data_IF_269839173453
#
_entry.id   IF_269839173453
#
_cell.length_a   1.000
_cell.length_b   1.000
_cell.length_c   1.000
_cell.angle_alpha   90.00
_cell.angle_beta   90.00
_cell.angle_gamma   90.00
#
_symmetry.space_group_name_H-M   'P 1'
#
loop_
_entity.id
_entity.type
_entity.pdbx_description
1 polymer ?
#
# COMPACT_ATOMS: atom_id res chain seq x y z
N UNK A 1 21.23 -1.86 -0.42
CA UNK A 1 20.90 -2.99 -1.72
C UNK A 1 20.44 -1.82 -3.32
N UNK A 2 21.19 -2.78 -4.24
CA UNK A 2 20.26 -2.40 -5.69
C UNK A 2 19.80 -3.13 -6.16
N UNK A 3 18.29 -3.05 -6.18
CA UNK A 3 16.77 -3.94 -6.97
C UNK A 3 17.58 -4.03 -8.37
N UNK A 4 17.79 -5.40 -8.79
CA UNK A 4 17.49 -5.14 -10.21
C UNK A 4 16.20 -5.31 -10.97
N UNK A 5 15.49 -4.51 -11.38
CA UNK A 5 14.11 -4.39 -12.20
C UNK A 5 14.08 -4.72 -13.51
N UNK A 6 13.65 -5.67 -14.22
CA UNK A 6 13.15 -5.59 -15.63
C UNK A 6 12.51 -4.48 -15.75
N UNK A 7 12.52 -3.65 -16.90
CA UNK A 7 11.58 -2.70 -17.55
C UNK A 7 9.87 -3.44 -17.63
N UNK A 8 9.93 -4.45 -18.19
CA UNK A 8 8.60 -5.18 -17.68
C UNK A 8 8.25 -5.92 -17.12
N UNK A 9 8.68 -6.41 -15.80
CA UNK A 9 9.00 -6.85 -14.85
C UNK A 9 7.18 -7.37 -14.09
N UNK A 10 6.32 -5.90 -14.82
CA UNK A 10 4.47 -6.69 -14.17
C UNK A 10 4.42 -6.14 -15.26
N UNK A 11 4.43 -7.17 -16.39
CA UNK A 11 3.61 -6.86 -17.68
C UNK A 11 2.69 -7.96 -17.19
N UNK A 12 1.33 -7.52 -18.27
CA UNK A 12 0.34 -8.41 -18.09
C UNK A 12 -0.07 -9.20 -16.45
N UNK A 13 0.14 -7.90 -15.44
CA UNK A 13 -0.19 -8.35 -14.53
C UNK A 13 -1.52 -6.90 -14.05
N UNK A 14 -2.47 -6.87 -13.16
CA UNK A 14 -3.57 -6.29 -12.63
C UNK A 14 -3.03 -6.43 -11.27
N UNK A 15 -3.13 -4.79 -11.06
CA UNK A 15 -1.98 -4.45 -9.56
C UNK A 15 -2.95 -3.41 -8.74
N UNK A 16 -3.94 -3.41 -7.75
CA UNK A 16 -4.92 -2.84 -7.15
C UNK A 16 -3.89 -1.82 -6.16
N UNK A 17 -3.83 -0.40 -5.96
CA UNK A 17 -3.05 0.53 -5.15
C UNK A 17 -4.31 1.38 -4.03
N UNK A 18 -4.34 1.00 -3.05
CA UNK A 18 -4.71 1.79 -1.84
C UNK A 18 -4.17 3.42 -1.68
N UNK A 19 -4.76 4.46 -1.76
CA UNK A 19 -4.49 5.80 -1.52
C UNK A 19 -3.78 6.07 -2.90
N UNK A 20 -4.01 5.42 -3.54
CA UNK A 20 -3.44 5.69 -5.01
C UNK A 20 -2.87 7.45 -5.37
N UNK A 21 -3.87 8.31 -4.96
CA UNK A 21 -4.75 9.58 -5.28
C UNK A 21 -2.95 10.51 -4.92
N UNK A 22 -1.98 9.89 -4.02
CA UNK A 22 -1.08 10.63 -3.33
C UNK A 22 0.16 10.16 -2.97
N UNK A 23 1.34 10.68 -2.94
CA UNK A 23 2.11 10.74 -2.33
C UNK A 23 2.92 9.19 -2.80
N UNK A 24 3.16 8.62 -1.79
CA UNK A 24 3.44 7.21 -2.03
C UNK A 24 2.97 5.94 -3.13
N UNK A 25 1.76 6.14 -2.61
CA UNK A 25 0.49 5.41 -3.29
C UNK A 25 0.44 5.92 -4.84
N UNK A 26 0.76 7.31 -5.36
CA UNK A 26 0.53 7.56 -6.67
C UNK A 26 1.83 7.65 -7.51
N UNK A 27 3.03 7.10 -6.54
CA UNK A 27 4.15 6.95 -6.90
C UNK A 27 4.52 5.43 -7.49
N UNK A 28 3.92 4.51 -6.72
CA UNK A 28 3.81 3.36 -6.89
C UNK A 28 2.90 3.01 -8.07
N UNK A 29 1.68 3.39 -8.32
CA UNK A 29 0.93 3.55 -9.17
C UNK A 29 1.19 3.64 -10.22
N UNK A 30 1.83 5.05 -10.91
CA UNK A 30 2.73 5.60 -11.79
C UNK A 30 4.16 4.44 -12.19
N UNK A 31 4.90 3.98 -10.96
CA UNK A 31 5.99 2.91 -11.23
C UNK A 31 5.65 1.65 -11.46
N UNK A 32 4.70 1.21 -11.78
CA UNK A 32 4.03 -0.36 -11.63
C UNK A 32 3.50 -0.24 -13.57
N UNK A 33 2.52 1.09 -13.30
CA UNK A 33 2.37 1.47 -14.75
C UNK A 33 3.74 1.44 -15.73
N UNK A 34 4.66 1.78 -15.51
CA UNK A 34 5.82 2.11 -16.36
C UNK A 34 6.30 0.82 -16.56
N UNK A 35 6.43 -0.21 -15.54
CA UNK A 35 6.82 -1.41 -15.70
C UNK A 35 5.86 -2.47 -16.46
N UNK A 36 4.62 -2.07 -16.83
CA UNK A 36 3.74 -2.83 -18.21
C UNK A 36 2.44 -3.34 -16.83
N UNK A 37 2.24 -3.20 -15.77
CA UNK A 37 0.91 -3.38 -15.42
C UNK A 37 -0.54 -2.78 -15.64
N UNK A 38 -1.20 -3.06 -15.17
CA UNK A 38 -2.95 -2.61 -15.52
C UNK A 38 -3.05 -2.19 -14.04
N UNK A 39 -3.16 -0.52 -14.01
CA UNK A 39 -3.16 -0.22 -12.41
C UNK A 39 -4.39 0.04 -11.71
N UNK A 40 -5.08 -0.42 -11.16
CA UNK A 40 -6.39 -0.20 -10.46
C UNK A 40 -6.13 1.07 -8.60
N UNK A 41 -6.42 2.36 -9.31
CA UNK A 41 -6.44 3.47 -8.71
C UNK A 41 -7.55 3.56 -7.66
N UNK A 42 -7.44 3.35 -5.98
CA UNK A 42 -8.55 3.53 -5.35
C UNK A 42 -8.10 4.43 -4.45
N UNK A 43 -8.97 5.37 -4.27
CA UNK A 43 -8.85 6.16 -3.00
C UNK A 43 -10.35 7.20 -2.73
N UNK A 44 -9.98 7.34 -1.92
CA UNK A 44 -11.48 9.23 -1.36
C UNK A 44 -11.69 9.77 -2.37
N UNK A 45 -10.40 10.49 -3.05
CA UNK A 45 -10.45 12.01 -3.97
C UNK A 45 -10.88 11.55 -4.85
N UNK A 46 -11.59 11.73 -5.98
CA UNK A 46 -12.06 11.40 -7.52
C UNK A 46 -10.88 11.98 -7.76
N UNK A 47 -10.85 13.34 -7.92
CA UNK A 47 -10.33 14.22 -8.77
C UNK A 47 -8.57 14.13 -8.96
N UNK A 48 -7.80 13.18 -7.51
CA UNK A 48 -6.90 13.11 -7.32
C UNK A 48 -6.32 11.98 -8.53
N UNK A 49 -7.70 10.74 -8.23
CA UNK A 49 -7.44 9.69 -8.79
C UNK A 49 -7.58 9.75 -10.10
N UNK A 50 -8.23 10.27 -10.46
CA UNK A 50 -8.41 11.59 -12.24
C UNK A 50 -7.01 11.51 -12.61
N UNK A 51 -6.08 12.60 -11.82
CA UNK A 51 -5.24 13.31 -12.43
C UNK A 51 -3.90 12.30 -11.93
N UNK A 52 -4.13 10.92 -11.63
CA UNK A 52 -3.19 10.29 -11.58
C UNK A 52 -3.44 9.43 -12.84
N UNK A 53 -4.36 8.85 -13.09
CA UNK A 53 -5.09 8.25 -14.33
C UNK A 53 -4.66 9.00 -15.63
N UNK A 54 -4.91 9.85 -16.00
CA UNK A 54 -4.28 11.29 -17.40
C UNK A 54 -3.19 11.50 -17.22
N UNK A 55 -2.05 11.28 -16.27
CA UNK A 55 -1.01 10.99 -16.15
C UNK A 55 -0.06 9.69 -16.60
N UNK A 56 -0.83 8.96 -15.90
CA UNK A 56 -0.39 7.01 -16.78
C UNK A 56 -0.85 6.86 -18.51
N UNK A 57 -2.20 7.56 -18.67
CA UNK A 57 -2.11 7.78 -20.16
C UNK A 57 -1.40 8.54 -20.85
N UNK A 58 -0.97 9.74 -20.35
CA UNK A 58 -0.18 10.51 -21.01
C UNK A 58 0.96 9.65 -21.56
N UNK A 59 1.62 9.60 -20.49
CA UNK A 59 2.68 8.67 -20.13
C UNK A 59 2.94 7.41 -21.45
N UNK A 60 2.02 7.17 -22.02
CA UNK A 60 1.58 6.18 -23.19
C UNK A 60 1.51 4.85 -22.26
N UNK A 61 1.41 4.56 -21.10
CA UNK A 61 1.59 2.86 -19.98
C UNK A 61 -0.38 2.52 -20.11
N UNK A 62 -0.40 1.21 -19.51
CA UNK A 62 -1.20 0.60 -19.97
C UNK A 62 -2.56 1.55 -19.37
N UNK A 63 -4.09 1.54 -19.88
CA UNK A 63 -4.94 2.63 -19.52
C UNK A 63 -5.43 1.99 -17.77
N UNK A 64 -5.47 3.05 -16.47
CA UNK A 64 -5.55 2.26 -15.42
C UNK A 64 -7.41 2.32 -15.48
N UNK A 65 -7.81 1.77 -14.04
CA UNK A 65 -8.67 1.98 -13.85
C UNK A 65 -9.22 2.61 -12.54
N UNK A 66 -10.17 3.34 -12.16
CA UNK A 66 -10.05 4.34 -10.75
C UNK A 66 -11.93 3.35 -10.08
N UNK A 67 -11.51 3.26 -8.51
CA UNK A 67 -12.33 2.41 -7.32
C UNK A 67 -12.48 4.03 -6.66
N UNK A 68 -13.11 4.99 -6.61
CA UNK A 68 -13.68 5.98 -5.80
C UNK A 68 -14.41 5.25 -4.36
N UNK A 69 -13.56 5.10 -3.46
CA UNK A 69 -13.86 4.81 -2.03
C UNK A 69 -12.80 5.06 -1.15
N UNK A 70 -14.03 5.44 -0.10
CA UNK A 70 -13.55 6.05 1.37
C UNK A 70 -13.54 4.83 2.60
N UNK A 71 -11.86 4.23 3.20
CA UNK A 71 -12.05 3.13 3.86
C UNK A 71 -12.37 3.61 5.31
N UNK A 72 -12.80 4.89 5.52
CA UNK A 72 -13.18 5.23 6.84
C UNK A 72 -15.07 4.81 6.89
N UNK A 73 -15.69 4.51 5.87
CA UNK A 73 -16.95 4.22 5.81
C UNK A 73 -16.94 3.07 5.33
N UNK A 74 -16.04 2.59 4.56
CA UNK A 74 -16.04 1.31 3.92
C UNK A 74 -16.84 0.28 4.80
N UNK A 75 -17.61 -0.38 3.88
CA UNK A 75 -18.18 -1.75 5.05
C UNK A 75 -17.82 -2.98 3.91
N UNK A 76 -17.79 -4.24 4.89
CA UNK A 76 -17.75 -5.59 3.91
C UNK A 76 -18.28 -5.65 2.87
N UNK A 77 -18.95 -5.23 2.73
CA UNK A 77 -20.32 -5.61 1.06
C UNK A 77 -19.29 -4.81 0.39
N UNK A 78 -19.01 -3.12 0.31
CA UNK A 78 -18.55 -2.53 -0.43
C UNK A 78 -17.22 -3.39 -0.82
N UNK A 79 -16.34 -3.81 -0.12
CA UNK A 79 -15.06 -4.64 -0.66
C UNK A 79 -15.19 -6.12 -1.33
N UNK A 80 -16.63 -6.49 -1.19
CA UNK A 80 -16.92 -7.60 -2.17
C UNK A 80 -17.43 -7.20 -3.44
N UNK A 81 -18.60 -6.28 -3.91
CA UNK A 81 -18.43 -5.31 -4.75
C UNK A 81 -17.60 -4.94 -5.62
N UNK A 82 -16.37 -4.55 -5.04
CA UNK A 82 -15.03 -4.00 -5.59
C UNK A 82 -14.43 -5.60 -6.19
N UNK A 83 -14.52 -6.29 -5.54
CA UNK A 83 -13.92 -7.66 -5.95
C UNK A 83 -14.47 -8.52 -7.09
N UNK A 84 -15.50 -8.13 -7.37
CA UNK A 84 -16.74 -8.94 -8.43
C UNK A 84 -16.58 -7.44 -9.43
N UNK A 85 -16.37 -6.67 -9.42
CA UNK A 85 -16.08 -5.38 -10.54
C UNK A 85 -14.67 -5.69 -10.62
N UNK A 86 -13.76 -6.06 -10.57
CA UNK A 86 -12.59 -6.43 -10.75
C UNK A 86 -12.62 -7.59 -11.50
N UNK A 87 -13.44 -8.74 -10.65
CA UNK A 87 -13.23 -9.50 -11.93
C UNK A 87 -14.01 -9.68 -12.34
N UNK A 88 -15.10 -8.98 -12.90
CA UNK A 88 -15.59 -8.88 -14.40
C UNK A 88 -15.28 -8.17 -15.36
N UNK A 89 -14.31 -7.12 -14.86
CA UNK A 89 -13.26 -6.32 -15.79
C UNK A 89 -12.03 -6.90 -16.21
N UNK A 90 -11.94 -7.50 -15.35
CA UNK A 90 -10.33 -7.89 -16.05
C UNK A 90 -9.98 -9.33 -15.51
N UNK A 91 -10.72 -10.00 -14.86
CA UNK A 91 -10.38 -11.25 -14.82
C UNK A 91 -9.43 -12.24 -13.67
N UNK A 92 -8.38 -11.14 -13.19
CA UNK A 92 -7.18 -11.64 -12.48
C UNK A 92 -7.55 -9.95 -11.54
N UNK A 93 -6.60 -10.76 -10.21
CA UNK A 93 -5.84 -9.39 -9.46
C UNK A 93 -4.19 -10.39 -9.21
N UNK A 94 -3.11 -9.63 -9.67
CA UNK A 94 -1.94 -10.16 -9.46
C UNK A 94 -0.87 -9.04 -8.12
N UNK A 95 -1.79 -8.43 -7.90
CA UNK A 95 -1.01 -7.51 -6.54
C UNK A 95 -1.77 -6.75 -5.97
N UNK A 96 -1.63 -6.34 -4.62
CA UNK A 96 -2.05 -5.32 -3.88
C UNK A 96 -1.07 -4.22 -2.87
N UNK A 97 -1.49 -3.19 -3.50
CA UNK A 97 -0.47 -2.57 -2.38
C UNK A 97 -1.46 -2.37 -1.58
N UNK A 98 -1.59 -1.96 0.23
CA UNK A 98 -2.07 -1.86 1.04
C UNK A 98 -1.40 -0.45 1.92
N UNK A 99 -1.63 0.77 1.05
CA UNK A 99 -0.77 2.00 1.27
C UNK A 99 -1.30 2.87 1.97
N UNK A 100 -2.63 3.20 1.40
CA UNK A 100 -3.94 4.49 2.28
C UNK A 100 -3.74 4.27 3.77
N UNK A 101 -3.51 5.15 4.38
CA UNK A 101 -3.53 5.07 5.85
C UNK A 101 -3.91 6.62 6.54
N UNK A 102 -4.26 6.58 7.80
CA UNK A 102 -4.68 7.94 8.38
C UNK A 102 -3.43 7.93 9.68
N UNK A 103 -2.78 8.72 9.61
CA UNK A 103 -1.70 9.95 10.87
C UNK A 103 -2.66 9.54 12.34
N UNK A 104 -3.96 10.36 11.64
CA UNK A 104 -4.57 10.69 13.27
C UNK A 104 -3.79 11.73 13.83
N UNK A 105 -3.90 11.98 15.25
CA UNK A 105 -3.32 13.36 15.80
C UNK A 105 -2.02 12.56 16.79
N UNK A 106 -0.97 13.42 16.71
CA UNK A 106 0.36 12.95 17.27
C UNK A 106 0.31 14.14 18.71
N UNK A 107 -0.34 12.96 20.14
CA UNK A 107 -0.87 13.51 21.65
C UNK A 107 -0.24 12.52 22.43
N UNK A 108 -0.05 12.95 23.50
CA UNK A 108 0.03 11.84 24.61
C UNK A 108 -0.66 10.98 24.80
N UNK A 109 -0.68 9.55 25.37
CA UNK A 109 -1.52 8.15 25.14
C UNK A 109 -2.53 8.19 26.16
N UNK A 110 -2.65 9.72 27.17
CA UNK A 110 -3.64 9.39 27.76
C UNK A 110 -4.39 10.82 27.65
N UNK A 111 -4.11 11.51 26.59
CA UNK A 111 -4.87 12.51 25.54
C UNK A 111 -5.54 12.08 24.51
N UNK A 112 -5.25 10.84 23.80
CA UNK A 112 -5.63 9.74 22.51
C UNK A 112 -7.41 10.47 22.33
N UNK A 113 -7.89 10.50 22.13
CA UNK A 113 -9.30 10.68 21.55
C UNK A 113 -9.54 9.61 21.35
N UNK A 114 -11.02 8.79 21.17
CA UNK A 114 -11.23 7.62 21.31
C UNK A 114 -11.71 7.71 19.37
N UNK A 115 -12.32 9.07 19.01
CA UNK A 115 -12.69 8.82 17.75
C UNK A 115 -11.66 9.09 17.03
N UNK A 116 -10.18 9.73 17.47
CA UNK A 116 -9.06 9.16 16.59
C UNK A 116 -8.75 7.73 16.59
N UNK A 117 -8.66 7.58 17.34
CA UNK A 117 -7.98 6.07 17.58
C UNK A 117 -8.78 5.21 16.68
N UNK A 118 -10.29 4.80 16.70
CA UNK A 118 -11.22 4.26 15.76
C UNK A 118 -11.59 4.42 14.72
N UNK A 119 -10.89 5.54 14.46
CA UNK A 119 -10.40 6.63 12.99
C UNK A 119 -9.33 5.31 11.97
N UNK A 120 -8.20 5.19 12.63
CA UNK A 120 -7.21 5.06 12.49
C UNK A 120 -7.27 3.44 12.24
N UNK A 121 -7.52 3.12 13.49
CA UNK A 121 -7.66 1.67 13.60
C UNK A 121 -8.92 1.47 12.52
N UNK A 122 -9.62 2.10 12.15
CA UNK A 122 -10.55 1.10 10.86
C UNK A 122 -10.01 1.37 9.84
N UNK A 123 -9.33 2.28 9.34
CA UNK A 123 -8.93 3.00 7.93
C UNK A 123 -7.51 1.90 8.14
N UNK A 124 -6.85 1.93 9.05
CA UNK A 124 -5.57 1.04 8.59
C UNK A 124 -4.91 0.08 8.92
N UNK A 125 -6.07 -0.67 9.76
CA UNK A 125 -6.24 -2.08 10.34
C UNK A 125 -7.37 -3.03 9.60
N UNK A 126 -8.40 -2.78 10.36
CA UNK A 126 -9.91 -2.70 9.60
C UNK A 126 -10.11 -3.39 8.18
N UNK A 127 -9.62 -1.52 7.75
CA UNK A 127 -10.04 -1.46 6.11
C UNK A 127 -9.32 -2.43 5.24
N UNK A 128 -7.86 -2.61 6.00
CA UNK A 128 -6.98 -3.58 5.16
C UNK A 128 -6.96 -5.05 5.45
N UNK A 129 -7.49 -5.60 6.42
CA UNK A 129 -8.09 -6.43 6.89
C UNK A 129 -9.86 -7.58 5.97
N UNK A 130 -10.47 -6.62 5.71
CA UNK A 130 -11.56 -6.77 5.22
C UNK A 130 -11.25 -6.71 3.89
N UNK A 131 -10.80 -5.99 3.47
CA UNK A 131 -10.48 -5.71 1.62
C UNK A 131 -9.39 -7.05 1.56
N UNK A 132 -8.18 -7.64 2.43
CA UNK A 132 -7.92 -8.74 2.12
C UNK A 132 -8.29 -10.08 2.19
N UNK A 133 -9.41 -9.88 3.27
CA UNK A 133 -10.36 -11.25 3.03
C UNK A 133 -10.89 -11.32 2.13
N UNK A 134 -11.99 -10.25 1.40
CA UNK A 134 -12.74 -9.66 0.09
C UNK A 134 -11.36 -10.45 -1.43
N UNK A 135 -10.28 -10.18 -1.45
CA UNK A 135 -9.53 -9.83 -2.44
C UNK A 135 -8.85 -11.77 -3.06
N UNK A 136 -9.11 -12.32 -1.78
CA UNK A 136 -8.10 -13.94 -1.51
C UNK A 136 -8.39 -14.85 -1.93
N UNK A 137 -9.66 -15.19 -2.19
CA UNK A 137 -10.35 -15.82 -3.58
C UNK A 137 -9.90 -15.95 -5.13
N UNK A 138 -9.35 -14.24 -5.30
CA UNK A 138 -9.18 -13.86 -6.69
C UNK A 138 -7.73 -14.03 -6.69
N UNK A 139 -7.04 -13.15 -5.72
CA UNK A 139 -5.57 -13.38 -5.62
C UNK A 139 -5.12 -14.63 -5.88
N UNK A 140 -5.49 -15.76 -4.99
CA UNK A 140 -5.02 -16.72 -5.15
C UNK A 140 -4.94 -17.67 -6.47
N UNK A 141 -5.85 -16.92 -7.15
CA UNK A 141 -5.67 -18.00 -8.73
C UNK A 141 -4.28 -17.39 -9.51
N UNK A 142 -3.56 -16.23 -9.22
CA UNK A 142 -2.44 -15.30 -9.52
C UNK A 142 -0.98 -16.49 -9.90
N UNK A 143 -0.84 -17.20 -10.56
CA UNK A 143 0.62 -17.57 -10.49
C UNK A 143 1.23 -17.12 -9.63
N UNK A 144 1.43 -15.57 -9.32
CA UNK A 144 2.89 -14.88 -8.94
C UNK A 144 2.02 -13.90 -8.48
N UNK A 145 0.83 -14.04 -7.16
CA UNK A 145 0.21 -13.19 -6.36
C UNK A 145 1.16 -12.25 -5.64
N UNK A 146 1.36 -10.95 -5.34
CA UNK A 146 1.95 -10.15 -4.22
C UNK A 146 0.91 -9.57 -3.05
N UNK A 147 1.33 -9.22 -2.14
CA UNK A 147 0.29 -8.50 -1.07
C UNK A 147 1.62 -7.60 -0.13
N UNK A 148 1.56 -6.44 -0.26
CA UNK A 148 2.24 -5.53 0.19
C UNK A 148 1.44 -4.85 0.95
N UNK A 149 2.06 -4.77 2.25
CA UNK A 149 1.33 -3.53 2.93
C UNK A 149 2.51 -2.47 3.39
N UNK A 150 2.20 -1.24 3.66
CA UNK A 150 2.68 -0.13 4.00
C UNK A 150 2.86 0.18 5.62
N UNK A 151 4.67 -0.46 6.16
CA UNK A 151 4.74 0.01 7.56
C UNK A 151 5.15 1.17 7.87
N UNK A 152 5.61 1.20 8.92
CA UNK A 152 5.98 2.12 9.27
C UNK A 152 7.73 1.86 10.50
N UNK A 153 8.30 2.54 10.89
CA UNK A 153 9.84 2.29 12.00
C UNK A 153 8.56 2.02 13.00
N UNK A 154 7.74 3.06 13.30
CA UNK A 154 6.74 2.67 14.80
C UNK A 154 5.76 2.07 14.70
N UNK A 155 5.81 0.52 14.02
CA UNK A 155 5.25 -0.48 13.40
C UNK A 155 6.03 -1.74 14.28
N UNK A 156 7.03 -1.32 14.65
CA UNK A 156 8.20 -2.40 15.15
C UNK A 156 8.75 -1.81 16.56
N UNK A 157 8.81 -0.54 16.70
CA UNK A 157 9.20 0.43 17.49
C UNK A 157 8.19 1.07 18.28
N UNK A 158 7.60 1.54 19.32
CA UNK A 158 7.04 2.30 19.82
C UNK A 158 7.35 3.74 19.96
N UNK A 159 6.97 4.60 19.73
CA UNK A 159 7.40 6.05 20.22
C UNK A 159 6.59 6.69 21.05
N UNK A 160 6.59 7.65 21.79
CA UNK A 160 5.53 8.57 22.94
C UNK A 160 5.02 9.72 21.45
N UNK A 161 4.27 9.69 21.67
CA UNK A 161 2.46 10.56 20.95
C UNK A 161 2.50 9.76 19.41
N UNK A 162 2.99 8.94 19.53
CA UNK A 162 2.15 8.01 17.89
C UNK A 162 1.17 7.06 18.38
N UNK A 163 0.44 7.22 19.39
CA UNK A 163 -0.64 6.23 19.98
C UNK A 163 -1.20 5.27 19.00
N UNK A 164 -1.97 5.86 18.24
CA UNK A 164 -2.96 5.17 17.49
C UNK A 164 -2.53 4.89 16.03
N UNK A 165 -1.48 5.70 15.39
CA UNK A 165 -0.94 5.61 14.17
C UNK A 165 0.33 4.09 14.73
N UNK A 166 1.09 3.90 15.80
CA UNK A 166 2.03 3.10 15.98
C UNK A 166 1.22 2.02 16.20
N UNK A 167 -0.17 2.24 17.21
CA UNK A 167 -0.44 0.39 17.37
C UNK A 167 -1.14 0.03 16.00
N UNK A 168 -1.94 1.11 14.90
CA UNK A 168 -2.22 0.29 14.29
C UNK A 168 -0.95 -0.07 13.18
N UNK A 169 0.20 0.20 12.83
CA UNK A 169 1.40 -0.29 11.93
C UNK A 169 1.53 -1.58 12.82
N UNK A 170 2.02 -1.97 13.98
CA UNK A 170 2.28 -3.38 14.81
C UNK A 170 1.20 -4.45 14.57
N UNK A 171 -0.41 -3.49 14.42
CA UNK A 171 -1.18 -4.37 13.60
C UNK A 171 -0.70 -5.13 12.64
N UNK A 172 -0.50 -3.95 11.53
CA UNK A 172 -0.29 -4.35 10.23
C UNK A 172 0.94 -5.57 9.92
N UNK A 173 1.81 -5.23 10.42
CA UNK A 173 3.05 -6.47 10.43
C UNK A 173 2.18 -7.53 11.06
N UNK A 174 1.85 -7.72 12.71
CA UNK A 174 1.16 -8.60 12.69
C UNK A 174 0.36 -9.52 11.73
N UNK A 175 -0.46 -8.78 11.08
CA UNK A 175 -1.67 -9.01 10.17
C UNK A 175 -0.26 -9.79 8.69
N UNK A 176 0.57 -9.16 8.31
CA UNK A 176 1.22 -9.38 7.54
C UNK A 176 2.17 -10.78 7.43
N UNK A 177 2.32 -11.11 8.53
CA UNK A 177 3.06 -12.24 9.37
C UNK A 177 2.17 -13.53 9.30
N UNK A 178 0.90 -13.45 9.86
CA UNK A 178 -0.10 -14.12 9.94
C UNK A 178 -0.49 -14.58 8.48
N UNK A 179 -0.43 -13.67 7.67
CA UNK A 179 -0.43 -13.60 6.08
C UNK A 179 0.35 -14.87 5.45
N UNK A 180 1.45 -13.84 5.52
CA UNK A 180 2.81 -14.99 4.98
C UNK A 180 2.99 -15.99 5.38
N UNK A 181 2.30 -16.83 6.51
CA UNK A 181 2.56 -18.34 6.80
C UNK A 181 1.30 -18.87 6.60
N UNK A 182 0.00 -18.37 6.43
CA UNK A 182 -0.91 -19.19 5.90
C UNK A 182 -0.54 -19.32 4.23
N UNK A 183 0.01 -18.46 3.76
CA UNK A 183 0.03 -18.34 2.53
C UNK A 183 1.84 -19.06 2.15
N UNK A 184 2.20 -19.96 2.94
CA UNK A 184 3.33 -20.21 2.01
C UNK A 184 4.00 -21.30 1.65
N UNK A 185 2.55 -21.72 1.05
CA UNK A 185 2.04 -23.09 0.32
C UNK A 185 1.62 -22.99 -0.43
N UNK A 186 1.40 -21.65 -0.90
CA UNK A 186 1.15 -21.34 -2.13
C UNK A 186 1.81 -20.20 -3.06
N UNK A 187 1.49 -19.70 -4.35
CA UNK A 187 2.13 -18.58 -5.58
C UNK A 187 2.03 -17.30 -4.64
N UNK A 188 1.31 -17.38 -3.29
CA UNK A 188 1.10 -15.94 -2.89
C UNK A 188 1.92 -15.30 -2.03
N UNK A 189 2.86 -14.31 -2.26
CA UNK A 189 3.96 -13.92 -1.08
C UNK A 189 3.15 -12.30 -0.61
N UNK A 190 3.50 -12.50 0.85
CA UNK A 190 3.01 -11.77 1.57
C UNK A 190 3.90 -10.40 2.51
N UNK A 191 4.40 -9.22 2.08
CA UNK A 191 5.79 -8.93 2.93
C UNK A 191 4.81 -7.10 3.31
N UNK A 192 5.58 -6.80 4.06
CA UNK A 192 5.79 -5.16 4.23
C UNK A 192 6.59 -4.64 4.24
N UNK A 193 6.42 -2.86 3.83
CA UNK A 193 7.73 -2.34 3.03
C UNK A 193 7.86 -1.58 4.65
N UNK A 194 8.63 -0.56 5.37
CA UNK A 194 8.82 0.63 6.04
C UNK A 194 8.99 1.92 4.93
N UNK A 195 8.95 2.62 4.63
CA UNK A 195 9.25 3.48 3.73
C UNK A 195 10.13 4.49 4.47
N UNK A 196 10.37 4.44 5.14
CA UNK A 196 10.71 5.71 6.40
C UNK A 196 10.70 6.80 6.04
N UNK A 197 11.46 7.87 6.33
CA UNK A 197 11.71 9.58 6.37
C UNK A 197 11.20 9.70 4.64
N UNK A 198 9.73 9.93 4.03
CA UNK A 198 9.35 9.86 3.09
C UNK A 198 8.88 11.50 2.70
N UNK A 199 9.43 12.08 1.85
CA UNK A 199 8.90 13.66 1.39
C UNK A 199 7.26 13.47 0.69
N UNK A 200 5.82 13.14 1.97
CA UNK A 200 5.03 13.43 1.88
C UNK A 200 4.14 14.20 2.12
N UNK A 201 2.98 14.45 1.80
CA UNK A 201 1.79 15.44 3.29
C UNK A 201 1.84 15.03 4.40
N UNK A 202 1.52 13.44 4.90
CA UNK A 202 1.71 13.01 6.08
C UNK A 202 3.02 13.00 6.66
N UNK A 203 4.27 12.93 6.01
CA UNK A 203 5.29 13.38 6.65
C UNK A 203 5.41 14.69 7.33
N UNK A 204 5.00 15.85 6.54
CA UNK A 204 5.17 17.07 6.85
C UNK A 204 4.00 17.24 7.80
N UNK A 205 2.91 16.78 7.83
CA UNK A 205 2.13 17.04 9.28
C UNK A 205 2.57 16.25 10.78
N UNK A 206 3.46 15.12 10.20
CA UNK A 206 4.27 14.32 11.56
C UNK A 206 5.27 15.27 11.89
N UNK A 207 5.36 16.00 11.13
CA UNK A 207 7.25 16.32 11.60
C UNK A 207 7.27 18.22 10.60
N UNK A 208 6.44 19.07 10.90
CA UNK A 208 6.45 20.35 10.73
C UNK A 208 7.19 21.29 10.22
N UNK A 209 8.41 21.12 11.27
CA UNK A 209 9.66 21.91 11.57
C UNK A 209 10.82 21.13 10.46
N UNK A 210 10.38 19.98 9.72
CA UNK A 210 11.67 19.17 9.26
C UNK A 210 11.73 20.09 8.01
N UNK A 211 12.81 19.77 7.83
CA UNK A 211 13.68 20.23 5.77
C UNK A 211 13.16 19.00 5.44
N UNK A 212 11.84 19.30 3.95
CA UNK A 212 11.29 18.41 3.19
C UNK A 212 12.21 18.02 2.46
N UNK A 213 13.21 19.05 2.12
CA UNK A 213 14.48 19.10 1.23
C UNK A 213 15.41 17.78 1.10
N UNK A 214 15.52 17.26 2.54
CA UNK A 214 16.37 16.73 3.01
C UNK A 214 15.80 14.98 3.04
N UNK A 215 14.88 14.92 2.79
CA UNK A 215 13.57 13.90 2.42
C UNK A 215 14.02 13.14 0.66
N UNK A 216 13.68 12.17 1.15
CA UNK A 216 14.00 11.24 0.04
C UNK A 216 12.78 11.63 -0.58
N UNK A 217 12.21 11.52 -1.77
CA UNK A 217 11.10 11.06 -2.41
C UNK A 217 10.56 10.31 -2.54
N UNK A 218 9.16 10.23 -2.91
CA UNK A 218 8.04 8.75 -2.81
C UNK A 218 8.85 8.04 -4.27
N UNK A 219 9.75 8.79 -5.38
CA UNK A 219 10.24 8.23 -6.29
C UNK A 219 11.56 7.42 -5.87
N UNK A 220 12.20 8.04 -5.02
CA UNK A 220 13.71 7.39 -4.46
C UNK A 220 13.66 5.56 -3.86
N UNK A 221 12.29 5.76 -3.04
CA UNK A 221 11.67 4.09 -2.81
C UNK A 221 11.39 3.29 -3.63
N UNK A 222 10.70 3.55 -4.99
CA UNK A 222 10.12 3.01 -6.06
C UNK A 222 11.17 1.70 -6.18
N UNK A 223 12.39 1.39 -5.74
CA UNK A 223 12.74 0.26 -6.43
C UNK A 223 12.51 -0.87 -5.46
N UNK A 224 12.06 -0.69 -4.33
CA UNK A 224 12.01 -1.79 -3.34
C UNK A 224 10.48 -2.62 -3.72
N UNK A 225 9.67 -1.01 -3.90
CA UNK A 225 8.07 -1.44 -4.29
C UNK A 225 8.08 -2.31 -5.57
N UNK A 226 8.37 -2.19 -6.68
CA UNK A 226 8.92 -2.92 -7.55
C UNK A 226 9.42 -4.30 -7.46
N UNK A 227 10.67 -4.20 -6.55
CA UNK A 227 10.85 -5.52 -6.03
C UNK A 227 9.93 -6.24 -5.79
N UNK A 228 9.13 -6.29 -4.95
CA UNK A 228 8.06 -6.54 -4.34
C UNK A 228 7.33 -7.04 -4.65
N UNK A 229 6.80 -6.43 -5.42
CA UNK A 229 5.47 -6.68 -6.42
C UNK A 229 6.31 -7.88 -7.73
N UNK A 230 7.24 -7.46 -8.13
CA UNK A 230 7.89 -8.62 -9.37
C UNK A 230 7.69 -9.85 -8.95
N UNK A 231 8.03 -10.49 -10.07
CA UNK A 231 8.33 -12.06 -9.67
C UNK A 231 9.74 -12.20 -9.07
N UNK A 232 11.00 -11.13 -9.29
CA UNK A 232 12.32 -11.31 -8.51
C UNK A 232 12.43 -11.55 -6.89
N UNK A 233 11.20 -11.07 -6.28
CA UNK A 233 11.41 -11.53 -4.78
C UNK A 233 10.39 -12.58 -5.00
N UNK A 234 10.30 -13.58 -5.53
CA UNK A 234 9.62 -15.00 -5.30
C UNK A 234 9.52 -15.86 -4.44
N UNK A 235 10.90 -15.36 -3.80
CA UNK A 235 11.35 -16.46 -2.59
C UNK A 235 11.57 -15.18 -1.14
N UNK A 236 10.69 -13.85 -1.31
CA UNK A 236 10.44 -12.92 0.02
C UNK A 236 9.02 -13.38 0.76
N UNK A 237 8.99 -13.83 1.60
CA UNK A 237 7.64 -14.03 2.08
C UNK A 237 8.02 -13.76 3.79
N UNK A 238 6.85 -13.14 4.19
CA UNK A 238 6.72 -12.78 5.87
C UNK A 238 8.06 -11.67 5.91
N UNK A 239 8.31 -10.70 5.38
CA UNK A 239 9.30 -9.68 6.07
C UNK A 239 8.66 -8.43 5.77
N UNK A 240 9.07 -7.91 6.58
CA UNK A 240 9.04 -6.04 6.89
C UNK A 240 10.23 -5.72 6.75
N UNK A 241 10.66 -5.32 5.21
CA UNK A 241 12.13 -4.40 4.57
C UNK A 241 11.74 -3.04 4.64
N UNK A 242 13.05 -2.53 5.03
CA UNK A 242 12.97 -0.86 4.95
C UNK A 242 13.61 -0.66 3.94
N UNK A 243 12.87 0.24 3.16
CA UNK A 243 12.90 1.11 1.74
C UNK A 243 14.31 1.86 1.93
N UNK A 244 14.74 2.49 3.30
CA UNK A 244 16.16 3.73 3.36
C UNK A 244 16.84 2.90 4.63
N UNK A 245 17.50 1.80 4.20
CA UNK A 245 17.96 0.89 5.41
C UNK A 245 19.00 1.98 5.84
N UNK A 246 19.44 2.02 7.15
CA UNK A 246 20.40 2.81 8.00
C UNK A 246 21.56 2.41 7.39
N UNK A 247 22.31 2.87 6.71
CA UNK A 247 24.26 2.33 6.04
C UNK A 247 24.69 1.76 7.83
#
# INVERSE_FOLDING_TARGET
MEYQIAADSLKDRVILVTGAGDGIGRQAAISYAAHGATVILLGRTVAKLEAVYDEIETLGYNQPAIIPLDLRGATKQHYIDMVETISEQFGRLDGVLHNAGLLGVLSPFDQLGEDTFDDVMHVNVKAQFLMTQAIMPLIKKSEDGRIIFTSSTVGHEGRAFWGAYSISKFATEGMMEILANEMCNTTVRVNAINPGGTRTGMRAKAFPAEDSGLLRTPKDIMPLYLYLMGPESKDVNGQCIDAQPKG
#
